data_IF_114671625573
#
_entry.id   IF_114671625573
#
_cell.length_a   1.000
_cell.length_b   1.000
_cell.length_c   1.000
_cell.angle_alpha   90.00
_cell.angle_beta   90.00
_cell.angle_gamma   90.00
#
_symmetry.space_group_name_H-M   'P 1'
#
loop_
_entity.id
_entity.type
_entity.pdbx_description
1 polymer ?
#
# COMPACT_ATOMS: atom_id res chain seq x y z
N UNK A 1 22.63 5.76 13.10
CA UNK A 1 21.73 5.40 14.32
C UNK A 1 20.77 6.67 14.70
N UNK A 2 19.22 6.29 14.36
CA UNK A 2 18.18 8.07 14.84
C UNK A 2 18.69 8.53 15.78
N UNK A 3 18.66 9.83 16.21
CA UNK A 3 18.01 10.55 17.25
C UNK A 3 17.29 10.44 17.84
N UNK A 4 16.56 9.31 18.57
CA UNK A 4 15.15 9.31 18.97
C UNK A 4 15.24 10.24 19.81
N UNK A 5 13.80 10.95 20.32
CA UNK A 5 13.34 12.57 20.87
C UNK A 5 13.53 11.11 22.51
N UNK A 6 13.45 12.09 23.37
CA UNK A 6 13.47 11.19 24.94
C UNK A 6 12.07 11.11 25.20
N UNK A 7 11.64 10.27 26.12
CA UNK A 7 10.55 10.15 26.26
C UNK A 7 10.16 11.07 27.40
N UNK A 8 8.80 11.06 27.79
CA UNK A 8 7.95 11.84 29.17
C UNK A 8 8.87 11.35 30.11
N UNK A 9 8.72 12.23 30.92
CA UNK A 9 9.47 11.58 32.27
C UNK A 9 8.59 11.41 33.36
N UNK A 10 6.85 11.82 33.14
CA UNK A 10 5.93 11.20 33.63
C UNK A 10 5.10 10.04 33.12
N UNK A 11 5.95 9.07 32.31
CA UNK A 11 5.35 8.03 31.02
C UNK A 11 5.67 6.67 32.63
N UNK A 12 4.66 5.77 32.43
CA UNK A 12 5.11 4.27 33.40
C UNK A 12 5.95 3.90 32.80
N UNK A 13 6.41 3.35 33.82
CA UNK A 13 7.92 2.16 33.78
C UNK A 13 7.75 1.10 32.57
N UNK A 14 6.52 0.10 32.96
CA UNK A 14 6.16 -0.60 31.90
C UNK A 14 6.50 -0.09 30.33
N UNK A 15 5.50 1.37 30.33
CA UNK A 15 5.07 1.99 28.94
C UNK A 15 6.66 2.29 28.28
N UNK A 16 7.60 2.73 29.14
CA UNK A 16 8.63 3.08 28.92
C UNK A 16 9.55 2.00 28.55
N UNK A 17 9.70 1.26 29.26
CA UNK A 17 10.09 -0.44 28.21
C UNK A 17 9.40 -0.71 27.00
N UNK A 18 8.15 -0.95 27.08
CA UNK A 18 7.59 -1.34 25.70
C UNK A 18 7.92 -0.73 24.39
N UNK A 19 7.88 1.05 24.73
CA UNK A 19 8.38 1.71 24.11
C UNK A 19 9.86 1.65 23.49
N UNK A 20 10.76 1.55 24.38
CA UNK A 20 12.33 1.14 24.07
C UNK A 20 12.63 0.00 23.46
N UNK A 21 11.63 -1.51 23.37
CA UNK A 21 11.40 -2.61 23.12
C UNK A 21 11.26 -2.24 21.08
N UNK A 22 9.80 -1.50 20.89
CA UNK A 22 9.51 -0.72 19.66
C UNK A 22 10.24 -0.16 18.89
N UNK A 23 11.09 0.77 19.90
CA UNK A 23 12.41 1.45 18.79
C UNK A 23 13.24 0.47 18.49
N UNK A 24 13.89 -0.57 19.53
CA UNK A 24 15.10 -0.90 19.29
C UNK A 24 14.34 -1.93 17.97
N UNK A 25 13.41 -2.74 17.96
CA UNK A 25 12.95 -3.24 16.80
C UNK A 25 12.83 -2.18 15.65
N UNK A 26 12.59 -1.36 15.38
CA UNK A 26 12.32 -0.62 14.41
C UNK A 26 14.03 -0.18 14.27
N UNK A 27 15.15 -0.01 15.39
CA UNK A 27 16.10 0.41 14.78
C UNK A 27 16.97 -0.78 13.92
N UNK A 28 16.70 -1.81 14.22
CA UNK A 28 17.68 -3.31 13.91
C UNK A 28 16.92 -3.41 12.52
N UNK A 29 15.71 -3.25 12.35
CA UNK A 29 14.69 -3.40 10.98
C UNK A 29 15.43 -2.80 9.91
N UNK A 30 15.64 -1.41 10.15
CA UNK A 30 16.43 -0.35 9.39
C UNK A 30 15.17 0.32 8.52
N UNK A 31 13.78 0.06 8.86
CA UNK A 31 13.08 1.11 8.58
C UNK A 31 12.82 2.31 8.89
N UNK A 32 12.55 3.36 7.90
CA UNK A 32 11.64 4.30 8.35
C UNK A 32 10.69 4.76 8.96
N UNK A 33 10.11 5.76 9.64
CA UNK A 33 9.06 5.84 9.95
C UNK A 33 8.00 5.89 8.67
N UNK A 34 8.37 6.63 7.85
CA UNK A 34 7.46 6.77 6.78
C UNK A 34 7.31 4.82 6.14
N UNK A 35 8.52 4.14 5.45
CA UNK A 35 8.61 2.79 4.98
C UNK A 35 7.50 2.06 6.34
N UNK A 36 7.18 2.31 7.64
CA UNK A 36 6.44 1.76 8.24
C UNK A 36 4.72 2.16 7.84
N UNK A 37 4.68 3.83 7.31
CA UNK A 37 3.57 3.42 7.39
C UNK A 37 3.23 3.60 6.12
N UNK A 38 3.95 3.02 5.26
CA UNK A 38 3.38 2.24 3.84
C UNK A 38 2.77 0.92 4.12
N UNK A 39 3.71 -0.26 5.17
CA UNK A 39 3.53 -1.52 5.47
C UNK A 39 3.01 -1.57 6.20
N UNK A 40 2.03 -0.80 7.01
CA UNK A 40 1.06 -0.78 8.34
C UNK A 40 -0.31 -0.22 8.17
N UNK A 41 -1.15 -0.24 8.56
CA UNK A 41 -2.08 0.90 8.83
C UNK A 41 -2.48 2.42 9.39
N UNK A 42 -1.38 2.20 9.62
CA UNK A 42 -0.98 3.74 10.64
C UNK A 42 -0.12 5.13 10.06
N UNK A 43 -0.57 6.28 9.85
CA UNK A 43 0.28 6.99 9.26
C UNK A 43 1.49 7.18 10.05
N UNK A 44 2.39 8.06 9.22
CA UNK A 44 3.81 8.16 10.23
C UNK A 44 3.19 8.79 11.09
N UNK A 45 2.65 10.40 11.13
CA UNK A 45 2.53 10.77 12.68
C UNK A 45 1.74 10.48 13.61
N UNK A 46 1.09 9.32 12.93
CA UNK A 46 0.63 8.11 14.60
C UNK A 46 1.90 7.29 14.74
N UNK A 47 2.68 6.77 13.89
CA UNK A 47 4.07 6.01 14.06
C UNK A 47 4.66 7.01 15.18
N UNK A 48 4.96 8.61 14.89
CA UNK A 48 5.77 9.12 15.68
C UNK A 48 5.25 9.48 16.71
N UNK A 49 3.71 9.55 17.24
CA UNK A 49 3.26 9.81 18.30
C UNK A 49 3.10 8.63 18.87
N UNK A 50 3.07 7.39 18.73
CA UNK A 50 2.81 6.00 19.69
C UNK A 50 4.56 6.08 19.98
N UNK A 51 5.75 6.20 18.99
CA UNK A 51 7.02 5.65 19.18
C UNK A 51 7.64 6.88 20.00
N UNK A 52 7.22 7.99 20.21
CA UNK A 52 6.98 8.91 21.38
C UNK A 52 6.68 8.91 22.51
N UNK A 53 6.03 8.30 22.86
CA UNK A 53 5.06 8.05 24.50
C UNK A 53 3.95 9.54 24.57
N UNK A 54 3.20 9.92 23.07
CA UNK A 54 2.68 11.08 23.07
C UNK A 54 1.15 10.56 23.28
N UNK A 55 0.88 9.19 22.96
CA UNK A 55 -0.67 8.32 22.70
C UNK A 55 -0.25 7.35 23.22
N UNK A 56 -1.16 6.35 23.92
CA UNK A 56 -0.62 4.88 23.73
C UNK A 56 -0.17 4.09 22.85
N UNK A 57 0.33 3.23 22.39
CA UNK A 57 0.16 2.51 21.24
C UNK A 57 -0.95 1.43 21.73
N UNK A 58 -1.70 1.43 20.35
CA UNK A 58 -2.53 0.02 20.16
C UNK A 58 -1.83 -1.46 19.75
N UNK A 59 -2.89 -2.19 20.31
CA UNK A 59 -2.29 -3.62 20.39
C UNK A 59 -2.02 -3.62 18.67
N UNK A 60 -2.69 -3.50 17.82
CA UNK A 60 -2.80 -3.68 16.46
C UNK A 60 -1.44 -2.93 15.89
N UNK A 61 -1.02 -1.76 16.52
CA UNK A 61 -0.15 -1.49 16.07
C UNK A 61 0.79 -2.23 16.45
N UNK A 62 1.54 -2.94 17.56
CA UNK A 62 2.45 -4.00 18.17
C UNK A 62 2.46 -4.80 17.24
N UNK A 63 1.71 -5.10 16.90
CA UNK A 63 1.39 -6.67 15.99
C UNK A 63 1.86 -6.54 14.71
N UNK A 64 1.61 -5.47 14.08
CA UNK A 64 1.56 -4.64 12.58
C UNK A 64 3.35 -4.45 12.59
N UNK A 65 3.70 -3.94 13.37
CA UNK A 65 5.36 -3.38 13.88
C UNK A 65 6.56 -4.86 13.97
N UNK A 66 5.89 -5.46 14.87
CA UNK A 66 6.33 -6.74 14.43
C UNK A 66 6.47 -7.83 13.11
N UNK A 67 5.29 -7.74 13.00
CA UNK A 67 5.31 -8.73 11.63
C UNK A 67 5.90 -8.10 10.77
N UNK A 68 6.14 -6.66 10.48
CA UNK A 68 6.57 -6.01 9.53
C UNK A 68 8.15 -5.70 9.47
N UNK A 69 8.69 -5.91 10.98
CA UNK A 69 10.12 -6.27 11.07
C UNK A 69 10.79 -7.57 10.99
N UNK A 70 10.02 -8.87 10.99
CA UNK A 70 10.20 -10.26 11.22
C UNK A 70 10.29 -10.32 11.93
N UNK A 71 9.70 -9.94 13.32
CA UNK A 71 9.99 -10.69 14.25
C UNK A 71 8.49 -11.29 15.43
N UNK A 72 8.56 -12.41 16.32
CA UNK A 72 7.67 -12.56 17.04
C UNK A 72 6.94 -11.47 17.73
N UNK A 73 5.24 -11.15 17.88
CA UNK A 73 4.63 -10.13 18.51
C UNK A 73 4.62 -10.49 19.60
N UNK A 74 4.86 -12.11 19.87
CA UNK A 74 4.19 -12.43 21.45
C UNK A 74 4.65 -12.14 22.66
N UNK A 75 6.34 -11.48 22.79
CA UNK A 75 6.49 -11.11 23.89
C UNK A 75 6.26 -9.16 24.08
N UNK A 76 6.25 -8.66 22.69
CA UNK A 76 6.00 -7.09 22.85
C UNK A 76 4.51 -7.34 23.29
N UNK A 77 3.83 -8.04 22.88
CA UNK A 77 1.98 -8.14 23.05
C UNK A 77 1.89 -8.61 24.77
N UNK A 78 2.60 -9.46 25.07
CA UNK A 78 2.74 -9.43 27.18
C UNK A 78 2.93 -8.23 27.32
N UNK A 79 4.03 -7.73 26.86
CA UNK A 79 4.33 -6.12 27.27
C UNK A 79 3.22 -5.12 27.31
N UNK A 80 2.58 -5.28 26.46
CA UNK A 80 1.12 -4.48 25.96
C UNK A 80 -0.05 -4.41 26.87
N UNK A 81 -0.16 -6.05 27.11
CA UNK A 81 -0.78 -6.12 28.11
C UNK A 81 -0.67 -5.64 29.60
N UNK A 82 0.27 -6.37 30.19
CA UNK A 82 0.97 -5.78 31.71
C UNK A 82 1.16 -4.18 31.58
N UNK A 83 0.90 -3.40 30.08
CA UNK A 83 0.74 -1.74 30.48
C UNK A 83 -0.18 -1.53 30.68
N UNK A 84 -1.61 -1.99 30.22
CA UNK A 84 -3.21 -1.55 30.27
C UNK A 84 -3.78 -2.17 31.87
N UNK A 85 -3.02 -3.54 32.30
CA UNK A 85 -3.27 -4.05 33.75
C UNK A 85 -2.91 -2.92 34.48
N UNK A 86 -2.10 -2.05 34.24
CA UNK A 86 -1.34 -1.44 35.60
C UNK A 86 -2.49 -0.12 35.38
N UNK A 87 -3.09 0.38 34.46
CA UNK A 87 -4.18 1.56 34.43
C UNK A 87 -5.55 1.09 35.31
N UNK A 88 -5.51 -0.25 34.95
CA UNK A 88 -7.21 -1.20 35.96
C UNK A 88 -6.46 -1.06 36.95
N UNK A 89 -5.85 -1.11 37.50
CA UNK A 89 -5.49 -1.67 39.24
C UNK A 89 -5.69 -0.05 40.05
N UNK A 90 -5.64 1.17 38.86
CA UNK A 90 -5.56 2.17 39.91
C UNK A 90 -6.98 2.33 40.22
N UNK A 91 -7.16 2.21 41.57
CA UNK A 91 -8.38 2.42 42.24
C UNK A 91 -9.12 3.56 42.21
N UNK A 92 -10.69 3.58 42.13
CA UNK A 92 -11.54 4.30 41.36
C UNK A 92 -11.41 5.73 42.20
N UNK A 93 -10.94 5.86 43.41
CA UNK A 93 -10.65 6.89 44.42
C UNK A 93 -10.16 8.03 43.67
N UNK A 94 -9.50 8.05 42.56
CA UNK A 94 -8.66 9.43 41.78
C UNK A 94 -9.47 10.12 40.47
N UNK A 95 -10.67 9.32 40.59
CA UNK A 95 -11.64 9.77 39.61
C UNK A 95 -12.38 11.50 39.61
N UNK A 96 -12.64 11.76 41.01
CA UNK A 96 -12.92 12.63 41.35
C UNK A 96 -12.69 14.20 41.49
N UNK A 97 -11.30 14.21 40.71
CA UNK A 97 -10.55 15.69 40.80
C UNK A 97 -10.15 16.03 39.48
N UNK A 98 -10.26 15.07 38.50
CA UNK A 98 -10.71 15.95 37.26
C UNK A 98 -11.46 15.65 35.78
N UNK A 99 -12.76 16.20 36.40
CA UNK A 99 -13.58 16.41 35.74
C UNK A 99 -13.73 17.21 34.27
N UNK A 100 -13.39 16.75 32.60
CA UNK A 100 -13.61 17.84 31.82
C UNK A 100 -14.46 16.76 30.86
N UNK A 101 -15.15 16.95 30.12
CA UNK A 101 -16.04 16.04 29.65
C UNK A 101 -15.76 14.94 27.98
N UNK A 102 -17.06 14.02 28.51
CA UNK A 102 -16.61 13.28 27.69
C UNK A 102 -17.78 13.81 26.09
N UNK A 103 -17.25 13.93 25.52
CA UNK A 103 -18.05 13.68 23.79
C UNK A 103 -17.12 13.19 22.75
N UNK A 104 -17.88 12.77 21.53
CA UNK A 104 -17.53 12.23 20.29
C UNK A 104 -16.69 10.57 20.96
N UNK A 105 -17.66 9.80 21.58
CA UNK A 105 -17.26 8.47 21.15
C UNK A 105 -18.74 8.16 20.93
N UNK A 106 -19.01 8.06 19.40
CA UNK A 106 -20.43 7.28 18.93
C UNK A 106 -20.02 6.56 17.68
N UNK A 107 -19.45 5.28 17.72
CA UNK A 107 -19.57 4.42 16.77
C UNK A 107 -21.35 3.59 17.07
N UNK A 108 -22.41 3.70 16.32
CA UNK A 108 -22.54 2.28 15.69
C UNK A 108 -23.81 2.54 14.34
N UNK A 109 -24.09 1.78 13.30
CA UNK A 109 -25.08 1.32 13.07
C UNK A 109 -26.30 2.36 12.11
N UNK A 110 -26.46 1.64 11.23
CA UNK A 110 -27.56 2.62 10.19
C UNK A 110 -29.27 2.08 10.61
N UNK A 111 -29.73 2.91 9.96
CA UNK A 111 -31.21 2.83 9.39
C UNK A 111 -32.71 3.19 10.44
N UNK A 112 -33.35 3.89 10.16
CA UNK A 112 -34.71 3.90 10.27
C UNK A 112 -34.89 5.24 11.42
N UNK A 113 -36.37 5.74 10.84
CA UNK A 113 -37.31 6.81 11.17
C UNK A 113 -37.14 7.84 12.01
N UNK A 114 -37.76 8.78 10.74
CA UNK A 114 -38.37 10.00 11.10
C UNK A 114 -39.85 10.25 12.04
N UNK A 115 -39.82 11.85 12.97
CA UNK A 115 -40.96 12.31 11.85
C UNK A 115 -40.91 13.56 11.94
N UNK A 116 -41.05 14.74 11.24
CA UNK A 116 -41.89 15.84 11.23
C UNK A 116 -41.42 17.39 12.07
N UNK A 117 -40.99 18.68 11.87
CA UNK A 117 -41.33 19.14 10.78
C UNK A 117 -40.84 20.64 10.81
N UNK A 118 -40.54 21.50 9.42
CA UNK A 118 -40.81 22.51 8.18
C UNK A 118 -40.14 23.10 7.56
N UNK A 119 -40.29 23.34 6.63
CA UNK A 119 -40.34 24.67 5.51
C UNK A 119 -40.12 24.26 4.30
N UNK A 120 -41.25 23.94 3.51
CA UNK A 120 -41.39 24.58 2.31
C UNK A 120 -40.34 24.53 1.09
N UNK A 121 -40.91 23.49 0.08
CA UNK A 121 -40.49 23.91 -1.30
C UNK A 121 -41.37 23.54 -2.86
N UNK A 122 -41.42 23.71 -3.70
CA UNK A 122 -42.52 24.15 -4.40
C UNK A 122 -42.63 22.46 -5.04
N UNK A 123 -43.91 22.49 -5.84
CA UNK A 123 -44.50 21.22 -5.98
C UNK A 123 -44.06 20.90 -7.50
N UNK A 124 -44.01 18.86 -7.22
CA UNK A 124 -43.75 18.59 -8.41
C UNK A 124 -45.46 18.05 -9.62
N UNK A 125 -45.37 18.10 -11.04
CA UNK A 125 -46.32 17.33 -11.49
C UNK A 125 -46.49 15.99 -11.51
N UNK A 126 -48.03 15.35 -11.43
CA UNK A 126 -48.51 14.64 -10.80
C UNK A 126 -47.69 12.97 -11.81
N UNK A 127 -48.50 11.88 -11.47
CA UNK A 127 -49.29 10.51 -12.07
C UNK A 127 -47.79 9.24 -12.25
N UNK A 128 -48.32 8.65 -11.20
CA UNK A 128 -47.97 7.23 -11.17
C UNK A 128 -49.09 6.39 -12.48
N UNK A 129 -48.43 4.83 -12.26
CA UNK A 129 -47.92 3.95 -11.52
C UNK A 129 -47.11 3.31 -11.84
N UNK A 130 -46.45 2.21 -11.36
CA UNK A 130 -45.58 1.16 -11.35
C UNK A 130 -47.27 -0.03 -12.07
N UNK A 131 -46.50 -1.46 -12.38
CA UNK A 131 -46.32 -2.26 -11.42
C UNK A 131 -45.52 -3.67 -12.06
N UNK A 132 -45.05 -4.15 -11.36
CA UNK A 132 -44.58 -5.50 -11.20
C UNK A 132 -43.21 -6.04 -12.41
N UNK A 133 -42.17 -6.94 -11.61
CA UNK A 133 -41.30 -8.00 -12.23
C UNK A 133 -40.05 -7.60 -12.82
N UNK A 134 -39.22 -8.31 -12.60
CA UNK A 134 -37.94 -8.78 -13.23
C UNK A 134 -38.30 -9.61 -14.80
N UNK A 135 -37.60 -9.73 -15.51
CA UNK A 135 -36.66 -10.92 -15.64
C UNK A 135 -34.95 -10.53 -15.88
N UNK A 136 -34.41 -11.29 -15.14
CA UNK A 136 -32.78 -10.91 -15.89
C UNK A 136 -32.82 -11.65 -17.41
N UNK A 137 -32.03 -10.94 -18.16
CA UNK A 137 -31.66 -11.94 -19.13
C UNK A 137 -29.86 -11.28 -19.96
N UNK A 138 -29.37 -11.60 -20.66
CA UNK A 138 -29.25 -13.08 -20.66
C UNK A 138 -27.63 -13.12 -20.44
N UNK A 139 -26.81 -14.52 -20.13
CA UNK A 139 -25.57 -14.92 -20.13
C UNK A 139 -25.30 -15.43 -21.21
N UNK A 140 -24.37 -15.39 -22.56
CA UNK A 140 -24.18 -15.52 -23.85
C UNK A 140 -23.51 -17.02 -23.66
N UNK A 141 -24.29 -18.42 -23.55
CA UNK A 141 -23.95 -19.77 -23.97
C UNK A 141 -23.62 -19.91 -25.16
N UNK A 142 -22.38 -20.28 -25.83
CA UNK A 142 -21.89 -21.02 -26.97
C UNK A 142 -22.24 -22.48 -26.93
N UNK A 143 -23.26 -22.82 -28.27
CA UNK A 143 -22.87 -24.32 -27.94
C UNK A 143 -21.89 -25.29 -28.83
N UNK A 144 -21.39 -26.03 -27.77
CA UNK A 144 -20.87 -27.24 -28.20
C UNK A 144 -21.89 -28.11 -28.77
N UNK A 145 -21.65 -29.01 -29.94
CA UNK A 145 -22.20 -30.33 -30.26
C UNK A 145 -21.46 -31.22 -31.20
N UNK A 146 -21.42 -31.98 -30.96
CA UNK A 146 -20.71 -32.92 -31.36
C UNK A 146 -19.15 -33.06 -32.06
N UNK A 147 -18.39 -34.15 -32.36
CA UNK A 147 -18.80 -35.35 -31.87
C UNK A 147 -17.76 -36.56 -30.71
N UNK A 148 -18.53 -37.41 -30.34
CA UNK A 148 -17.30 -38.56 -29.92
C UNK A 148 -17.56 -39.90 -31.28
N UNK A 149 -16.07 -40.47 -31.42
CA UNK A 149 -15.66 -41.70 -31.60
C UNK A 149 -14.41 -42.01 -32.17
N UNK A 150 -14.03 -42.92 -31.50
CA UNK A 150 -12.75 -42.67 -32.13
C UNK A 150 -11.28 -44.30 -31.22
N UNK A 151 -11.68 -44.48 -30.16
CA UNK A 151 -10.69 -45.62 -29.64
C UNK A 151 -10.17 -47.01 -30.27
N UNK A 152 -9.31 -46.86 -30.78
CA UNK A 152 -8.45 -48.60 -30.96
C UNK A 152 -7.38 -48.44 -30.90
N UNK A 153 -6.73 -49.49 -30.64
CA UNK A 153 -5.31 -49.16 -29.88
C UNK A 153 -4.07 -50.34 -30.66
N UNK A 154 -2.68 -49.52 -30.83
CA UNK A 154 -1.80 -50.00 -31.16
C UNK A 154 -0.27 -49.66 -30.61
N UNK A 155 -0.15 -50.95 -29.90
CA UNK A 155 1.33 -50.45 -29.23
C UNK A 155 2.18 -51.02 -30.34
N UNK A 156 3.43 -50.28 -30.72
CA UNK A 156 4.84 -50.96 -31.39
C UNK A 156 6.10 -49.87 -30.83
N UNK A 157 6.85 -50.87 -29.98
CA UNK A 157 8.26 -50.32 -29.66
C UNK A 157 9.21 -50.45 -30.80
N UNK A 158 10.01 -49.43 -31.62
CA UNK A 158 10.89 -49.44 -32.09
C UNK A 158 11.73 -48.51 -32.41
N UNK A 159 12.76 -48.53 -31.70
CA UNK A 159 14.52 -48.14 -31.76
C UNK A 159 14.69 -47.59 -33.27
N UNK A 160 15.44 -46.42 -32.92
CA UNK A 160 16.57 -46.16 -33.91
C UNK A 160 16.47 -44.51 -34.21
N UNK A 161 18.13 -44.11 -34.51
CA UNK A 161 17.93 -42.62 -35.24
C UNK A 161 18.45 -41.56 -34.70
N UNK A 162 19.39 -41.52 -33.49
CA UNK A 162 19.95 -40.16 -32.79
C UNK A 162 20.77 -39.57 -33.77
N UNK A 163 20.51 -38.57 -34.67
CA UNK A 163 20.63 -37.67 -35.72
C UNK A 163 20.40 -36.15 -34.61
N UNK A 164 21.31 -35.59 -34.00
CA UNK A 164 21.66 -34.00 -33.05
C UNK A 164 21.30 -33.60 -34.15
N UNK A 165 20.57 -32.97 -34.72
CA UNK A 165 19.83 -31.69 -35.34
C UNK A 165 19.77 -30.50 -34.41
N UNK A 166 21.36 -29.77 -34.39
CA UNK A 166 21.58 -29.08 -33.64
C UNK A 166 20.38 -27.88 -33.25
N UNK A 167 19.25 -27.64 -32.89
CA UNK A 167 18.31 -26.62 -32.96
C UNK A 167 19.45 -25.44 -32.06
N UNK A 168 19.64 -24.56 -32.46
CA UNK A 168 20.44 -23.12 -32.22
C UNK A 168 19.65 -22.60 -31.20
N UNK A 169 19.88 -22.99 -30.14
CA UNK A 169 18.55 -23.16 -28.68
C UNK A 169 19.30 -21.64 -27.65
N UNK A 170 18.49 -20.80 -28.74
CA UNK A 170 18.47 -19.19 -27.87
C UNK A 170 18.35 -19.53 -26.75
N UNK A 171 18.76 -19.17 -25.92
CA UNK A 171 19.15 -19.33 -23.92
C UNK A 171 17.82 -17.76 -23.99
N UNK A 172 16.10 -18.24 -24.27
CA UNK A 172 15.62 -17.30 -23.33
C UNK A 172 15.76 -17.51 -21.78
N UNK A 173 16.61 -17.28 -21.68
CA UNK A 173 17.15 -17.52 -19.76
C UNK A 173 15.74 -16.22 -19.71
N UNK A 174 15.12 -17.09 -18.83
CA UNK A 174 13.55 -16.35 -18.34
C UNK A 174 14.31 -14.80 -17.63
N UNK A 175 13.98 -13.38 -17.95
CA UNK A 175 14.55 -11.98 -17.47
C UNK A 175 14.48 -12.50 -15.92
N UNK A 176 15.95 -12.57 -15.64
CA UNK A 176 16.55 -12.75 -13.89
C UNK A 176 15.80 -11.45 -13.76
N UNK A 177 14.68 -12.06 -12.20
CA UNK A 177 13.99 -10.37 -11.37
C UNK A 177 15.04 -9.44 -10.76
N UNK A 178 15.40 -8.37 -11.55
CA UNK A 178 16.66 -8.01 -11.12
C UNK A 178 16.01 -7.14 -9.85
N UNK A 179 16.95 -7.83 -9.03
CA UNK A 179 16.06 -7.31 -7.56
C UNK A 179 17.21 -5.69 -7.23
N UNK A 180 15.74 -5.10 -7.03
CA UNK A 180 16.75 -3.17 -6.74
C UNK A 180 17.93 -3.72 -5.83
N UNK A 181 18.74 -2.85 -6.44
CA UNK A 181 20.00 -3.11 -5.56
C UNK A 181 20.46 -1.35 -5.24
N UNK A 182 20.70 -0.91 -4.11
CA UNK A 182 21.10 0.45 -3.61
C UNK A 182 22.30 0.46 -3.75
N UNK A 183 22.93 1.82 -4.24
CA UNK A 183 24.37 2.68 -5.08
C UNK A 183 24.70 2.04 -6.56
N UNK A 184 23.15 1.40 -7.29
CA UNK A 184 23.74 1.48 -8.32
C UNK A 184 22.68 2.20 -9.39
N UNK A 185 23.32 2.78 -10.63
CA UNK A 185 22.30 3.95 -11.49
C UNK A 185 21.83 2.82 -12.27
N UNK A 186 20.72 3.42 -13.22
CA UNK A 186 19.88 2.20 -13.88
C UNK A 186 19.25 2.93 -15.38
N UNK A 187 19.60 2.37 -16.37
CA UNK A 187 19.44 3.06 -17.48
C UNK A 187 17.74 2.99 -18.26
N UNK A 188 17.48 3.71 -18.74
CA UNK A 188 16.41 3.96 -19.28
C UNK A 188 15.85 3.58 -20.76
N UNK A 189 15.31 2.67 -20.91
CA UNK A 189 14.89 1.89 -21.51
C UNK A 189 13.57 1.72 -22.48
N UNK A 190 13.44 3.08 -22.73
CA UNK A 190 11.54 3.43 -22.95
C UNK A 190 11.32 3.00 -24.43
N UNK A 191 10.60 1.97 -23.90
CA UNK A 191 9.50 1.55 -25.30
C UNK A 191 8.26 1.57 -24.66
N UNK A 192 7.09 1.23 -25.74
CA UNK A 192 5.55 0.59 -25.54
C UNK A 192 5.24 -0.09 -25.55
N UNK A 193 3.82 -0.40 -24.53
CA UNK A 193 3.78 -2.43 -24.39
C UNK A 193 2.27 -1.52 -24.22
N UNK A 194 1.00 -2.33 -24.89
CA UNK A 194 -0.49 -2.24 -24.64
C UNK A 194 -0.61 -1.06 -24.64
N UNK A 195 -0.20 -0.10 -25.55
CA UNK A 195 -0.75 1.06 -25.59
C UNK A 195 -0.16 2.38 -24.64
N UNK A 196 0.97 1.94 -23.61
CA UNK A 196 1.56 2.55 -22.41
C UNK A 196 2.99 2.74 -22.67
N UNK A 197 3.28 3.90 -21.93
CA UNK A 197 5.01 3.87 -21.90
C UNK A 197 5.56 3.36 -20.95
N UNK A 198 6.74 2.78 -20.67
CA UNK A 198 7.31 1.84 -20.37
C UNK A 198 8.93 2.26 -20.13
N UNK A 199 9.79 2.23 -19.18
CA UNK A 199 11.46 2.16 -19.04
C UNK A 199 11.84 0.76 -18.83
N UNK A 200 11.37 -0.54 -18.72
CA UNK A 200 11.47 -1.82 -18.09
C UNK A 200 12.00 -2.02 -17.09
N UNK A 201 11.51 -0.92 -15.69
CA UNK A 201 11.85 -1.45 -14.40
C UNK A 201 10.78 -1.45 -13.99
N UNK A 202 9.63 -1.04 -14.31
CA UNK A 202 8.07 -1.36 -13.32
C UNK A 202 6.95 -1.30 -14.53
N UNK A 203 6.29 -2.70 -13.76
CA UNK A 203 4.67 -2.30 -14.82
C UNK A 203 3.48 -1.65 -14.17
N UNK A 204 3.69 -1.06 -12.92
CA UNK A 204 2.74 -0.39 -12.07
C UNK A 204 2.17 0.90 -12.84
N UNK A 205 0.90 1.37 -12.54
CA UNK A 205 -0.15 2.20 -12.96
C UNK A 205 -0.41 2.92 -12.13
N UNK A 206 -0.42 2.65 -10.68
CA UNK A 206 -1.03 3.20 -9.52
C UNK A 206 0.00 3.13 -8.11
N UNK A 207 1.19 2.67 -8.10
CA UNK A 207 1.95 2.61 -7.08
C UNK A 207 2.11 4.17 -6.37
N UNK A 208 1.75 4.71 -4.90
CA UNK A 208 1.72 5.76 -4.82
C UNK A 208 3.40 5.78 -4.27
N UNK A 209 4.10 6.58 -4.60
CA UNK A 209 5.81 7.24 -5.05
C UNK A 209 5.56 8.55 -4.07
N UNK A 210 6.17 8.27 -2.51
CA UNK A 210 6.11 9.55 -1.66
C UNK A 210 7.70 9.97 -1.61
N UNK A 211 8.09 11.14 -1.30
CA UNK A 211 9.44 11.54 -0.67
C UNK A 211 10.33 10.16 -0.11
N UNK A 212 10.02 9.09 0.10
CA UNK A 212 10.99 7.97 0.46
C UNK A 212 10.47 6.83 -0.14
N UNK A 213 9.87 6.70 -1.15
CA UNK A 213 10.18 5.53 -2.38
C UNK A 213 11.28 5.37 -2.64
N UNK A 214 11.70 4.11 -2.87
CA UNK A 214 12.85 3.61 -3.10
C UNK A 214 12.54 2.46 -4.32
N UNK A 215 13.81 1.67 -4.71
CA UNK A 215 13.05 0.60 -6.20
C UNK A 215 13.03 0.38 -7.26
N UNK A 216 12.36 -0.62 -7.99
CA UNK A 216 12.03 -0.26 -9.37
C UNK A 216 10.79 0.55 -9.98
N UNK A 217 9.78 1.08 -9.04
CA UNK A 217 8.44 1.85 -9.34
C UNK A 217 9.21 3.29 -9.59
N UNK A 218 10.51 3.43 -8.62
CA UNK A 218 11.38 4.86 -8.20
C UNK A 218 12.02 5.15 -10.02
N UNK A 219 12.69 4.02 -10.28
CA UNK A 219 13.21 4.02 -11.21
C UNK A 219 12.68 4.27 -12.91
N UNK A 220 11.31 3.48 -12.44
CA UNK A 220 10.46 3.60 -13.75
C UNK A 220 10.29 4.93 -13.68
N UNK A 221 9.75 5.76 -12.52
CA UNK A 221 9.20 7.00 -13.02
C UNK A 221 10.30 7.97 -13.03
N UNK A 222 11.65 8.07 -12.64
CA UNK A 222 12.60 8.94 -13.25
C UNK A 222 12.67 8.53 -14.15
N UNK A 223 12.44 7.31 -14.60
CA UNK A 223 13.37 7.67 -16.35
C UNK A 223 12.00 7.74 -17.03
N UNK A 224 10.65 8.11 -16.80
CA UNK A 224 9.90 8.28 -17.76
C UNK A 224 9.67 9.92 -17.21
N UNK A 225 10.27 10.58 -15.91
CA UNK A 225 10.11 12.05 -15.93
C UNK A 225 11.39 12.37 -16.91
N UNK A 226 12.06 12.28 -17.40
CA UNK A 226 13.40 12.35 -17.72
C UNK A 226 12.62 12.02 -19.38
N UNK A 227 11.86 11.54 -19.95
CA UNK A 227 11.64 11.19 -21.02
C UNK A 227 10.15 12.05 -21.77
N UNK A 228 9.98 13.06 -19.96
CA UNK A 228 9.13 14.25 -20.70
C UNK A 228 9.89 15.83 -20.69
N UNK A 229 10.69 15.43 -20.29
CA UNK A 229 11.76 16.39 -19.89
C UNK A 229 12.36 17.07 -18.75
N UNK A 230 12.00 16.23 -17.88
CA UNK A 230 11.74 16.89 -16.31
C UNK A 230 13.08 15.66 -15.64
N UNK A 231 14.14 16.75 -15.60
CA UNK A 231 15.17 15.63 -14.86
C UNK A 231 15.04 15.65 -13.04
N UNK A 232 14.86 14.27 -13.05
CA UNK A 232 15.29 13.85 -11.87
C UNK A 232 16.36 13.64 -11.05
N UNK A 233 17.24 14.21 -11.30
CA UNK A 233 18.79 14.33 -11.20
C UNK A 233 19.00 12.46 -11.69
N UNK A 234 19.91 11.78 -10.37
CA UNK A 234 20.28 10.02 -11.05
C UNK A 234 19.20 9.24 -11.32
N UNK A 235 19.28 8.38 -11.98
CA UNK A 235 18.43 7.18 -11.86
C UNK A 235 18.74 6.53 -11.11
N UNK A 236 18.85 6.59 -9.87
CA UNK A 236 19.37 5.27 -9.00
C UNK A 236 18.06 4.59 -8.07
N UNK A 237 16.58 5.14 -7.94
CA UNK A 237 15.70 4.35 -7.53
C UNK A 237 15.03 4.85 -6.35
N UNK A 238 15.97 5.94 -5.95
CA UNK A 238 16.07 6.85 -4.66
C UNK A 238 14.79 7.68 -5.24
N UNK A 239 13.80 7.86 -4.81
CA UNK A 239 13.05 9.09 -4.80
C UNK A 239 13.51 10.68 -3.29
N UNK A 240 14.71 11.14 -4.31
CA UNK A 240 15.16 12.49 -3.51
C UNK A 240 14.55 13.55 -4.06
N UNK A 241 14.97 15.00 -3.34
CA UNK A 241 14.57 16.04 -3.69
C UNK A 241 14.41 16.12 -5.04
N UNK A 242 15.86 16.36 -6.03
CA UNK A 242 15.16 16.18 -7.53
C UNK A 242 14.42 15.72 -8.03
N UNK A 243 14.33 14.61 -7.84
CA UNK A 243 12.98 13.23 -8.23
C UNK A 243 11.59 14.31 -7.84
N UNK A 244 11.47 14.25 -6.36
CA UNK A 244 10.17 15.19 -6.24
C UNK A 244 10.26 16.45 -6.96
N UNK A 245 10.99 17.66 -7.05
CA UNK A 245 10.87 18.57 -7.97
C UNK A 245 10.75 18.38 -8.96
N UNK A 246 11.30 17.49 -10.16
CA UNK A 246 10.55 16.99 -11.80
C UNK A 246 9.38 16.82 -11.39
N UNK A 247 8.64 15.28 -10.35
CA UNK A 247 7.31 15.26 -10.50
C UNK A 247 6.41 16.25 -9.95
N UNK A 248 7.20 17.57 -9.21
CA UNK A 248 5.75 18.61 -8.90
C UNK A 248 6.22 19.40 -10.24
N UNK A 249 7.38 19.60 -11.18
CA UNK A 249 6.87 20.25 -12.28
C UNK A 249 6.46 19.99 -13.30
N UNK A 250 6.54 18.15 -13.45
CA UNK A 250 5.80 17.60 -14.66
C UNK A 250 4.11 17.85 -13.96
N UNK A 251 3.55 17.46 -12.88
CA UNK A 251 2.09 17.70 -12.28
C UNK A 251 1.71 19.12 -12.85
N UNK A 252 2.68 20.11 -12.65
CA UNK A 252 2.01 21.87 -12.83
C UNK A 252 1.86 21.67 -14.21
N UNK A 253 2.91 21.34 -15.02
CA UNK A 253 2.89 20.77 -16.36
C UNK A 253 1.53 20.44 -17.07
N UNK A 254 1.07 19.55 -16.05
CA UNK A 254 0.22 18.45 -16.53
C UNK A 254 -1.29 18.96 -15.83
N UNK A 255 -1.42 20.02 -15.21
CA UNK A 255 -2.48 20.27 -13.86
C UNK A 255 -3.26 19.41 -13.09
N UNK A 256 -2.10 18.83 -12.62
CA UNK A 256 -2.12 18.02 -11.76
C UNK A 256 -2.07 18.54 -9.88
N UNK A 257 -2.10 17.91 -9.28
CA UNK A 257 -1.74 18.44 -7.51
C UNK A 257 -0.48 18.18 -7.42
N UNK A 258 0.28 19.68 -7.31
CA UNK A 258 1.25 19.89 -7.09
C UNK A 258 2.29 19.19 -5.69
N UNK A 259 2.23 17.85 -5.20
CA UNK A 259 2.06 17.35 -4.10
C UNK A 259 3.93 16.97 -4.17
N UNK A 260 3.98 16.86 -5.39
CA UNK A 260 5.34 15.96 -5.58
C UNK A 260 5.45 14.32 -4.79
N UNK A 261 4.56 14.03 -5.13
CA UNK A 261 4.03 12.38 -5.18
C UNK A 261 3.75 11.71 -6.81
N UNK A 262 3.87 10.33 -6.68
CA UNK A 262 3.58 9.60 -8.34
C UNK A 262 2.33 8.64 -7.50
N UNK A 263 1.18 9.62 -7.73
CA UNK A 263 -0.11 9.06 -7.91
C UNK A 263 -0.62 8.37 -9.04
N UNK A 264 -2.08 7.63 -8.98
CA UNK A 264 -2.59 6.88 -10.04
C UNK A 264 -2.65 8.33 -11.77
N UNK A 265 -3.15 9.50 -10.75
CA UNK A 265 -3.27 10.28 -12.02
C UNK A 265 -1.93 10.80 -12.72
N UNK A 266 -1.00 11.02 -12.03
CA UNK A 266 0.70 11.09 -12.62
C UNK A 266 1.12 10.21 -13.16
N UNK A 267 0.88 8.76 -12.80
CA UNK A 267 1.50 7.67 -13.79
C UNK A 267 0.48 7.33 -14.93
N UNK A 268 -0.75 7.96 -14.86
CA UNK A 268 -1.77 8.37 -16.11
C UNK A 268 -1.10 8.82 -17.55
N UNK A 269 -0.61 9.85 -16.82
CA UNK A 269 -0.24 11.47 -17.69
C UNK A 269 1.55 11.17 -17.99
N UNK A 270 2.49 10.36 -17.18
CA UNK A 270 3.49 9.67 -17.19
C UNK A 270 3.43 8.38 -18.24
N UNK A 271 2.88 7.74 -18.45
CA UNK A 271 2.89 6.16 -19.52
C UNK A 271 1.80 6.72 -20.73
N UNK A 272 1.75 7.95 -20.95
CA UNK A 272 0.75 8.88 -22.31
C UNK A 272 2.01 8.72 -23.61
#
# INVERSE_FOLDING_TARGET
MPRWKELPSGLPERERQLLVQLRRLKDRSGFGLAALSVKTSYSRSSWERYLNGKQPVPRAAVEELARVCGADPTPLLVLHELVHEAVAERPPADRSAQALPAEALSADRSAEALPAQDVSAPPPPDDEPAPTSSPASPRRLVPLRYALAGALLAVAVGFGGGTLLATDGQDTAAPAVQTYGPGRTYDCAAHRKDGLAHAGHSLTIDALIDINGNGRDVVEAQCLLRQHGFDPGVVDGLYGPASKEAVRKFQAARRLVEDGIVGPDTWAELRR
#
